data_IF_219403425447
#
_entry.id   IF_219403425447
#
_cell.length_a   1.000
_cell.length_b   1.000
_cell.length_c   1.000
_cell.angle_alpha   90.00
_cell.angle_beta   90.00
_cell.angle_gamma   90.00
#
_symmetry.space_group_name_H-M   'P 1'
#
loop_
_entity.id
_entity.type
_entity.pdbx_description
1 polymer ?
#
# COMPACT_ATOMS: atom_id res chain seq x y z
N UNK A 1 2.71 -5.74 13.14
CA UNK A 1 2.74 -5.68 11.81
C UNK A 1 1.51 -4.40 11.26
N UNK A 2 1.64 -3.71 10.58
CA UNK A 2 -0.15 -3.02 10.72
C UNK A 2 -0.24 -2.73 8.93
N UNK A 3 -1.81 -3.47 8.59
CA UNK A 3 -1.98 -3.64 7.54
C UNK A 3 -3.05 -2.41 7.15
N UNK A 4 -2.61 -1.54 5.83
CA UNK A 4 -2.79 -0.29 5.75
C UNK A 4 -3.16 -0.39 4.25
N UNK A 5 -4.76 0.02 3.57
CA UNK A 5 -4.60 0.09 2.45
C UNK A 5 -5.58 1.21 2.14
N UNK A 6 -5.83 1.33 1.15
CA UNK A 6 -6.37 2.74 0.21
C UNK A 6 -6.76 2.60 -1.09
N UNK A 7 -8.11 2.09 -1.26
CA UNK A 7 -9.12 1.96 -2.18
C UNK A 7 -9.08 3.01 -3.74
N UNK A 8 -7.98 2.51 -4.97
CA UNK A 8 -8.28 3.40 -6.10
C UNK A 8 -9.49 4.10 -6.34
N UNK A 9 -9.91 5.96 -6.55
CA UNK A 9 -10.93 6.31 -6.96
C UNK A 9 -11.40 6.66 -5.73
N UNK A 10 -12.33 5.84 -5.25
CA UNK A 10 -12.90 5.77 -3.70
C UNK A 10 -11.86 6.57 -2.92
N UNK A 11 -10.76 6.56 -2.48
CA UNK A 11 -9.62 6.05 -1.13
C UNK A 11 -10.09 6.38 -0.36
N UNK A 12 -11.39 4.92 -0.23
CA UNK A 12 -11.41 4.50 1.11
C UNK A 12 -10.55 3.63 1.66
N UNK A 13 -10.69 4.22 2.74
CA UNK A 13 -8.99 3.62 3.90
C UNK A 13 -9.87 2.58 4.56
N UNK A 14 -8.42 1.93 5.25
CA UNK A 14 -8.38 1.24 6.25
C UNK A 14 -7.29 1.13 6.66
N UNK A 15 -7.09 0.89 8.04
CA UNK A 15 -5.77 -0.11 8.55
C UNK A 15 -6.12 -0.21 10.27
N UNK A 16 -5.61 -1.74 10.02
CA UNK A 16 -5.35 -2.32 11.58
C UNK A 16 -4.04 -2.86 11.59
N UNK A 17 -3.63 -3.33 12.83
CA UNK A 17 -2.48 -4.52 12.77
C UNK A 17 -2.89 -5.81 12.64
N UNK A 18 -1.87 -6.97 11.88
CA UNK A 18 -2.29 -8.17 11.72
C UNK A 18 -3.57 -9.37 12.40
N UNK A 19 -3.43 -8.62 13.40
CA UNK A 19 -4.76 -9.66 14.62
C UNK A 19 -6.10 -8.87 14.39
N UNK A 20 -6.11 -7.95 13.57
CA UNK A 20 -7.27 -7.17 13.18
C UNK A 20 -7.29 -6.02 14.44
N UNK A 21 -6.55 -5.65 14.99
CA UNK A 21 -7.09 -4.81 15.92
C UNK A 21 -6.92 -3.31 15.39
N UNK A 22 -8.21 -2.74 15.63
CA UNK A 22 -8.31 -1.05 15.14
C UNK A 22 -6.85 -0.10 15.11
N UNK A 23 -6.56 0.37 14.03
CA UNK A 23 -5.39 1.45 14.25
C UNK A 23 -6.04 2.61 15.34
N UNK A 24 -5.39 2.73 16.31
CA UNK A 24 -5.73 3.88 17.25
C UNK A 24 -5.44 5.17 16.63
N UNK A 25 -4.71 5.10 15.31
CA UNK A 25 -4.62 6.56 14.39
C UNK A 25 -5.84 6.96 13.61
N UNK A 26 -6.66 6.07 13.08
CA UNK A 26 -7.21 5.84 11.92
C UNK A 26 -8.95 6.33 12.57
N UNK A 27 -9.01 6.59 12.93
CA UNK A 27 -10.11 7.74 13.64
C UNK A 27 -10.71 8.78 12.28
N UNK A 28 -11.53 7.87 11.37
CA UNK A 28 -12.08 8.95 10.55
C UNK A 28 -11.04 9.58 9.22
N UNK A 29 -9.64 9.49 9.66
CA UNK A 29 -9.12 10.23 8.78
C UNK A 29 -7.55 9.01 8.59
N UNK A 30 -6.94 9.84 7.45
CA UNK A 30 -5.61 8.95 6.75
C UNK A 30 -4.88 8.84 8.51
N UNK A 31 -4.11 7.83 9.00
CA UNK A 31 -3.45 8.06 10.05
C UNK A 31 -2.04 8.05 9.54
N UNK A 32 -0.95 8.24 10.08
CA UNK A 32 0.70 7.96 9.92
C UNK A 32 0.59 6.80 9.42
N UNK A 33 0.45 5.77 9.58
CA UNK A 33 0.65 4.24 8.43
C UNK A 33 -0.01 4.70 6.86
N UNK A 34 -1.25 5.31 6.69
CA UNK A 34 -1.23 5.56 5.22
C UNK A 34 -0.19 6.57 4.65
N UNK A 35 -0.18 7.53 5.45
CA UNK A 35 0.59 8.47 4.97
C UNK A 35 2.10 7.95 4.63
N UNK A 36 2.83 6.87 5.83
CA UNK A 36 3.92 6.36 5.43
C UNK A 36 3.57 5.40 3.72
N UNK A 37 2.84 4.88 4.43
CA UNK A 37 2.19 4.35 2.46
C UNK A 37 2.33 4.77 1.50
N UNK A 38 1.36 5.57 1.79
CA UNK A 38 2.07 6.53 0.24
C UNK A 38 2.94 6.93 0.02
N UNK A 39 3.62 7.82 0.74
CA UNK A 39 4.83 8.09 1.00
C UNK A 39 6.25 6.92 0.59
N UNK A 40 6.29 5.75 0.53
CA UNK A 40 6.83 4.72 0.53
C UNK A 40 6.71 4.43 -1.00
N UNK A 41 5.57 4.27 -1.42
CA UNK A 41 4.71 3.91 -2.84
C UNK A 41 5.34 5.57 -3.73
N UNK A 42 5.65 6.57 -3.23
CA UNK A 42 6.03 7.59 -3.91
C UNK A 42 7.38 7.64 -4.39
N UNK A 43 7.88 6.85 -3.54
CA UNK A 43 9.76 7.03 -3.44
C UNK A 43 10.19 5.69 -3.65
N UNK A 44 9.22 4.40 -4.04
CA UNK A 44 9.66 3.68 -5.15
C UNK A 44 9.24 3.87 -7.04
N UNK A 45 7.76 4.28 -7.00
CA UNK A 45 7.55 4.28 -7.90
C UNK A 45 7.04 5.75 -8.69
N UNK A 46 7.23 6.74 -8.22
CA UNK A 46 7.47 8.19 -8.46
C UNK A 46 5.96 8.38 -8.19
N UNK A 47 5.94 10.09 -8.00
CA UNK A 47 4.34 10.29 -7.85
C UNK A 47 3.42 10.42 -9.24
N UNK A 48 3.68 10.64 -9.88
CA UNK A 48 3.08 10.18 -10.97
C UNK A 48 2.24 9.27 -11.32
N UNK A 49 3.19 8.09 -11.29
CA UNK A 49 2.15 6.34 -11.11
C UNK A 49 1.41 6.37 -10.41
N UNK A 50 2.19 6.56 -9.17
CA UNK A 50 1.13 6.72 -8.21
C UNK A 50 0.01 7.46 -8.23
N UNK A 51 -0.31 8.71 -8.33
CA UNK A 51 -1.33 9.45 -8.57
C UNK A 51 -2.08 9.13 -10.15
N UNK A 52 -1.46 8.49 -11.12
CA UNK A 52 -2.47 7.91 -12.05
C UNK A 52 -3.30 6.45 -11.40
N UNK A 53 -2.59 5.93 -11.11
CA UNK A 53 -3.01 4.53 -10.33
C UNK A 53 -3.92 4.70 -9.35
N UNK A 54 -3.96 5.75 -8.65
CA UNK A 54 -4.95 6.09 -7.59
C UNK A 54 -6.11 6.46 -8.00
N UNK A 55 -5.87 7.14 -9.25
CA UNK A 55 -6.99 8.23 -9.99
C UNK A 55 -6.88 9.38 -9.35
N UNK A 56 -5.93 10.29 -8.65
CA UNK A 56 -5.66 11.48 -7.83
C UNK A 56 -5.42 12.53 -8.75
N UNK A 57 -5.63 13.86 -8.73
CA UNK A 57 -5.48 14.70 -9.73
C UNK A 57 -4.09 15.52 -8.67
N UNK A 58 -3.03 15.85 -9.07
CA UNK A 58 -1.65 16.68 -8.53
C UNK A 58 -1.64 17.79 -9.50
N UNK A 59 -0.79 18.99 -8.59
CA UNK A 59 -0.52 19.79 -9.86
C UNK A 59 1.40 18.89 -10.70
N UNK A 60 0.88 19.52 -12.10
CA UNK A 60 1.62 18.71 -12.97
C UNK A 60 3.54 19.35 -12.46
N UNK A 61 3.63 20.71 -11.85
CA UNK A 61 5.18 20.07 -11.17
C UNK A 61 5.31 20.58 -9.90
N UNK A 62 6.11 20.09 -9.13
CA UNK A 62 6.49 20.20 -7.48
C UNK A 62 5.62 18.84 -6.96
N UNK A 63 4.89 18.16 -7.79
CA UNK A 63 4.06 17.53 -6.93
C UNK A 63 5.06 16.27 -5.80
N UNK A 64 4.49 15.91 -4.56
CA UNK A 64 5.00 14.92 -3.58
C UNK A 64 4.01 14.23 -3.26
N UNK A 65 4.47 13.10 -2.35
CA UNK A 65 3.60 12.34 -1.32
C UNK A 65 2.55 13.36 -0.26
N UNK A 66 2.60 14.51 -0.21
CA UNK A 66 1.59 15.34 0.50
C UNK A 66 0.46 15.47 -0.20
N UNK A 67 1.30 16.18 -1.41
CA UNK A 67 0.03 16.89 -2.61
C UNK A 67 -0.75 15.56 -3.06
N UNK A 68 -0.52 13.97 -2.89
CA UNK A 68 -1.03 13.22 -3.14
C UNK A 68 -1.72 13.04 -2.15
N UNK A 69 -1.56 12.76 -0.75
CA UNK A 69 -2.31 12.82 0.49
C UNK A 69 -3.69 13.33 0.47
N UNK A 70 -3.02 14.65 0.47
CA UNK A 70 -4.07 16.24 0.48
C UNK A 70 -5.34 16.15 -0.51
N UNK A 71 -4.65 15.99 -1.67
CA UNK A 71 -5.82 15.78 -2.71
C UNK A 71 -6.59 14.47 -2.67
N UNK A 72 -6.48 13.55 -1.99
CA UNK A 72 -7.95 12.58 -1.18
C UNK A 72 -8.06 12.76 -0.09
N UNK A 73 -7.38 13.22 0.32
CA UNK A 73 -8.10 13.84 2.14
C UNK A 73 -9.14 14.65 1.76
N UNK A 74 -8.79 15.75 0.68
CA UNK A 74 -9.92 17.00 0.46
C UNK A 74 -11.32 15.97 -0.24
N UNK A 75 -11.35 15.17 -0.48
CA UNK A 75 -12.51 14.19 -0.98
C UNK A 75 -13.36 13.63 0.28
N UNK A 76 -13.18 13.90 1.20
CA UNK A 76 -13.21 13.21 2.41
C UNK A 76 -13.70 11.43 2.59
N UNK A 77 -12.74 10.56 2.19
CA UNK A 77 -12.74 9.65 1.84
C UNK A 77 -13.92 9.07 3.47
N UNK A 78 -14.42 7.18 3.03
CA UNK A 78 -15.09 6.69 3.70
C UNK A 78 -13.97 6.06 4.31
N UNK A 79 -14.42 5.63 5.69
CA UNK A 79 -14.05 4.81 6.21
C UNK A 79 -13.90 2.96 5.58
N UNK A 80 -13.13 2.57 5.08
CA UNK A 80 -13.69 1.19 4.51
C UNK A 80 -13.77 -0.22 5.56
N UNK A 81 -13.67 -1.23 4.98
CA UNK A 81 -14.23 -2.33 5.65
C UNK A 81 -11.91 -2.48 5.77
N UNK A 82 -12.03 -3.69 7.01
CA UNK A 82 -10.94 -4.07 7.67
C UNK A 82 -10.13 -5.77 7.23
N UNK A 83 -11.58 -5.78 7.01
CA UNK A 83 -11.01 -7.32 6.06
C UNK A 83 -10.25 -7.63 5.56
N UNK A 84 -9.35 -6.71 4.42
CA UNK A 84 -8.01 -6.84 4.27
C UNK A 84 -7.03 -7.87 4.41
N UNK A 85 -6.97 -7.36 6.03
CA UNK A 85 -5.51 -7.56 7.03
C UNK A 85 -5.84 -9.19 7.14
N UNK A 86 -6.82 -9.99 7.22
CA UNK A 86 -6.68 -11.13 7.55
C UNK A 86 -6.50 -11.65 5.96
N UNK A 87 -6.62 -10.98 4.86
CA UNK A 87 -6.37 -12.29 3.59
C UNK A 87 -4.70 -11.53 3.47
N UNK A 88 -4.21 -10.51 3.88
CA UNK A 88 -2.74 -10.48 3.33
C UNK A 88 -1.70 -10.73 4.75
N UNK A 89 -2.59 -11.04 5.55
CA UNK A 89 -1.93 -11.78 6.70
C UNK A 89 -1.68 -13.67 6.40
N UNK A 90 -2.98 -14.15 5.57
CA UNK A 90 -2.89 -15.65 5.40
C UNK A 90 -1.65 -15.64 4.02
N UNK A 91 -1.88 -14.54 3.19
CA UNK A 91 -0.80 -15.01 2.34
C UNK A 91 0.86 -14.65 2.67
N UNK A 92 0.97 -13.88 3.54
CA UNK A 92 1.93 -13.56 4.65
C UNK A 92 2.68 -15.22 4.67
N UNK A 93 1.76 -15.81 5.75
CA UNK A 93 1.81 -17.10 6.28
C UNK A 93 2.29 -18.33 5.17
N UNK A 94 1.31 -18.27 4.31
CA UNK A 94 1.92 -19.08 2.77
C UNK A 94 3.57 -18.97 2.44
N UNK A 95 3.59 -17.34 2.06
CA UNK A 95 4.98 -17.44 1.91
C UNK A 95 6.38 -17.47 2.44
N UNK A 96 6.01 -17.40 4.12
CA UNK A 96 6.69 -18.15 4.90
C UNK A 96 7.33 -19.46 4.63
N UNK A 97 6.37 -20.60 3.97
CA UNK A 97 6.95 -21.37 3.37
C UNK A 97 7.85 -21.95 2.58
N UNK A 98 7.98 -20.70 1.63
CA UNK A 98 9.26 -20.44 1.27
C UNK A 98 10.30 -20.57 1.41
N UNK A 99 10.86 -20.04 2.86
CA UNK A 99 12.04 -20.28 3.68
C UNK A 99 12.60 -21.83 3.77
N UNK A 100 11.67 -22.73 3.23
CA UNK A 100 11.92 -24.12 3.44
C UNK A 100 12.65 -24.72 2.17
N UNK A 101 12.37 -23.82 1.27
CA UNK A 101 12.71 -24.73 0.22
C UNK A 101 14.64 -23.92 -0.19
N UNK A 102 14.94 -24.59 -1.26
CA UNK A 102 16.32 -24.51 -1.97
C UNK A 102 16.37 -23.17 -2.42
N UNK A 103 16.96 -21.97 -2.12
CA UNK A 103 17.03 -20.49 -2.74
C UNK A 103 17.32 -21.01 -4.73
N UNK A 104 16.38 -20.23 -5.09
CA UNK A 104 16.43 -20.07 -6.73
C UNK A 104 16.27 -19.15 -7.19
N UNK A 105 16.86 -18.83 -8.26
CA UNK A 105 16.68 -17.40 -8.99
C UNK A 105 15.87 -17.86 -9.94
N UNK A 106 15.41 -18.45 -10.49
CA UNK A 106 13.97 -18.65 -11.41
C UNK A 106 12.50 -17.54 -11.24
N UNK A 107 12.13 -17.33 -12.01
CA UNK A 107 10.86 -16.69 -11.49
C UNK A 107 9.63 -17.15 -11.26
N UNK A 108 9.05 -17.34 -9.94
CA UNK A 108 8.11 -17.74 -9.03
C UNK A 108 6.89 -16.99 -9.38
N UNK A 109 6.23 -17.66 -10.38
CA UNK A 109 5.10 -17.21 -10.92
C UNK A 109 3.70 -16.36 -10.25
N UNK A 110 4.14 -16.92 -8.64
CA UNK A 110 3.05 -16.40 -7.58
C UNK A 110 3.71 -14.95 -7.16
N UNK A 111 5.42 -14.69 -7.04
CA UNK A 111 5.92 -13.54 -7.09
C UNK A 111 5.94 -12.36 -7.89
N UNK A 112 5.16 -12.78 -9.08
CA UNK A 112 5.01 -11.75 -10.38
C UNK A 112 4.22 -9.93 -9.74
N UNK A 113 4.08 -10.32 -8.32
CA UNK A 113 3.45 -8.82 -7.98
C UNK A 113 4.88 -7.91 -7.11
N UNK A 114 6.18 -8.68 -7.07
CA UNK A 114 7.30 -7.98 -6.22
C UNK A 114 8.01 -7.62 -7.63
N UNK A 115 7.84 -6.08 -7.65
CA UNK A 115 8.87 -5.46 -9.29
C UNK A 115 10.13 -6.41 -9.17
N UNK A 116 10.29 -7.10 -10.18
CA UNK A 116 12.01 -7.81 -10.21
C UNK A 116 12.78 -6.74 -10.16
N UNK A 117 13.55 -6.95 -9.34
CA UNK A 117 14.62 -6.15 -9.31
C UNK A 117 15.37 -6.23 -10.43
N UNK A 118 15.89 -5.42 -11.11
CA UNK A 118 16.34 -5.50 -12.39
C UNK A 118 17.87 -6.62 -12.16
N UNK A 119 18.38 -7.21 -12.56
CA UNK A 119 19.40 -7.85 -12.81
C UNK A 119 20.66 -6.51 -13.11
N UNK A 120 21.42 -6.57 -11.63
CA UNK A 120 22.71 -5.60 -11.89
C UNK A 120 23.73 -6.17 -12.62
N UNK A 121 23.65 -5.73 -13.82
CA UNK A 121 24.91 -5.70 -14.74
C UNK A 121 26.51 -5.66 -14.30
#
# INVERSE_FOLDING_TARGET
MYVSSIEAGTYAFACSTNNNRPCGGAHGWFCKHIRALVGEAVLQYGVERVARYLKVEVPDDGADAASVVDAMTATRPAQGDRSAAAQVFSRFLRHLAYLELEPVTVPLPEMQWFPTTRAVA
#
